data_IF_137197014337
#
_entry.id   IF_137197014337
#
_cell.length_a   1.000
_cell.length_b   1.000
_cell.length_c   1.000
_cell.angle_alpha   90.00
_cell.angle_beta   90.00
_cell.angle_gamma   90.00
#
_symmetry.space_group_name_H-M   'P 1'
#
loop_
_entity.id
_entity.type
_entity.pdbx_description
1 polymer ?
#
# COMPACT_ATOMS: atom_id res chain seq x y z
N UNK A 1 -18.63 9.98 6.34
CA UNK A 1 -17.66 9.96 6.02
C UNK A 1 -16.44 9.05 5.03
N UNK A 2 -16.12 9.33 3.86
CA UNK A 2 -15.65 7.96 3.40
C UNK A 2 -14.40 8.76 2.53
N UNK A 3 -13.57 9.88 3.09
CA UNK A 3 -12.21 9.82 2.52
C UNK A 3 -11.04 9.26 3.28
N UNK A 4 -11.26 8.54 4.44
CA UNK A 4 -10.49 8.36 5.11
C UNK A 4 -11.00 7.51 6.22
N UNK A 5 -9.97 7.17 7.35
CA UNK A 5 -10.13 6.45 8.58
C UNK A 5 -9.02 7.06 9.56
N UNK A 6 -9.17 6.43 10.96
CA UNK A 6 -8.48 7.24 12.02
C UNK A 6 -7.58 5.76 12.54
N UNK A 7 -6.48 5.83 12.63
CA UNK A 7 -5.37 5.08 13.06
C UNK A 7 -5.22 5.24 14.07
N UNK A 8 -4.54 4.23 15.83
CA UNK A 8 -3.86 4.35 16.42
C UNK A 8 -2.34 4.72 16.52
N UNK A 9 -2.24 5.32 16.56
CA UNK A 9 -0.52 5.87 17.12
C UNK A 9 0.04 5.54 18.34
N UNK A 10 1.11 5.83 19.15
CA UNK A 10 1.50 5.75 20.16
C UNK A 10 0.53 6.82 21.18
N UNK A 11 0.25 8.22 20.60
CA UNK A 11 0.02 9.05 21.06
C UNK A 11 -1.39 9.42 20.71
N UNK A 12 -2.15 8.88 19.94
CA UNK A 12 -3.26 9.54 19.53
C UNK A 12 -3.49 8.84 18.67
N UNK A 13 -5.44 8.71 18.03
CA UNK A 13 -6.16 8.35 17.19
C UNK A 13 -5.83 9.70 16.03
N UNK A 14 -5.18 9.34 14.64
CA UNK A 14 -5.21 10.07 13.40
C UNK A 14 -5.37 9.82 12.46
N UNK A 15 -6.23 10.43 11.95
CA UNK A 15 -6.64 10.43 10.26
C UNK A 15 -5.81 10.42 9.63
N UNK A 16 -5.88 8.77 8.68
CA UNK A 16 -5.65 8.87 7.51
C UNK A 16 -6.67 8.85 6.26
N UNK A 17 -6.36 10.04 4.96
CA UNK A 17 -7.17 10.03 3.84
C UNK A 17 -6.44 8.49 2.84
N UNK A 18 -7.24 8.21 1.76
CA UNK A 18 -7.10 7.20 1.24
C UNK A 18 -6.09 7.95 0.34
N UNK A 19 -6.42 9.15 -0.64
CA UNK A 19 -5.52 9.11 -1.38
C UNK A 19 -4.24 9.83 -0.78
N UNK A 20 -3.61 9.87 0.32
CA UNK A 20 -2.54 10.06 0.47
C UNK A 20 -1.44 8.65 0.97
N UNK A 21 -1.99 7.15 1.23
CA UNK A 21 -1.63 6.62 1.29
C UNK A 21 -1.01 6.23 0.04
N UNK A 22 0.37 5.75 0.26
CA UNK A 22 1.07 4.68 -0.91
C UNK A 22 1.17 3.45 -0.71
N UNK A 23 2.19 3.48 0.27
CA UNK A 23 1.91 1.72 0.68
C UNK A 23 1.78 1.66 2.41
N UNK A 24 1.70 0.58 2.53
CA UNK A 24 2.01 -0.17 4.03
C UNK A 24 2.55 -1.34 4.24
N UNK A 25 3.45 -1.10 5.39
CA UNK A 25 4.37 -1.92 5.94
C UNK A 25 4.19 -2.98 6.33
N UNK A 26 4.31 -4.17 7.02
CA UNK A 26 4.41 -4.38 8.64
C UNK A 26 5.79 -3.83 9.27
N UNK A 27 5.38 -3.90 10.78
CA UNK A 27 6.40 -3.43 11.42
C UNK A 27 6.55 -4.10 12.71
N UNK A 28 7.20 -4.76 13.12
CA UNK A 28 6.85 -5.27 14.42
C UNK A 28 5.44 -5.77 14.98
N UNK A 29 4.91 -5.29 15.99
CA UNK A 29 3.77 -5.81 15.95
C UNK A 29 2.71 -4.59 15.42
N UNK A 30 2.93 -4.13 14.60
CA UNK A 30 1.78 -2.86 14.18
C UNK A 30 2.30 -2.99 12.58
N UNK A 31 2.78 -1.65 11.87
CA UNK A 31 2.76 -0.86 10.65
C UNK A 31 3.15 0.15 10.50
N UNK A 32 4.19 0.49 9.36
CA UNK A 32 4.58 1.60 9.26
C UNK A 32 3.43 2.08 7.82
N UNK A 33 2.73 3.23 7.66
CA UNK A 33 2.12 4.11 6.49
C UNK A 33 2.74 4.61 6.00
N UNK A 34 3.24 4.70 4.64
CA UNK A 34 4.07 5.42 4.10
C UNK A 34 2.89 6.58 3.31
N UNK A 35 2.95 7.59 2.91
CA UNK A 35 2.00 8.44 2.90
C UNK A 35 3.09 9.77 1.85
N UNK A 36 1.75 10.75 1.19
CA UNK A 36 2.52 11.59 0.65
C UNK A 36 3.04 12.69 1.18
N UNK A 37 3.87 13.27 0.49
CA UNK A 37 4.97 14.70 1.09
C UNK A 37 6.09 13.91 1.92
N UNK A 38 6.51 13.00 1.68
CA UNK A 38 7.38 11.92 2.16
C UNK A 38 7.41 12.15 3.83
N UNK A 39 5.96 11.78 3.43
CA UNK A 39 5.50 11.52 5.53
C UNK A 39 5.24 9.95 5.40
N UNK A 40 5.59 9.38 6.99
CA UNK A 40 5.21 8.16 7.22
C UNK A 40 4.96 7.92 8.67
N UNK A 41 4.12 6.97 9.12
CA UNK A 41 2.93 7.17 10.19
C UNK A 41 3.44 5.43 11.08
N UNK A 42 3.83 5.60 12.06
CA UNK A 42 4.03 4.03 12.53
C UNK A 42 2.69 4.18 13.23
N UNK A 43 1.85 2.94 13.12
CA UNK A 43 0.41 2.85 13.83
C UNK A 43 0.74 1.37 14.66
N UNK A 44 -0.58 1.42 15.49
CA UNK A 44 -0.50 0.00 16.13
C UNK A 44 -1.42 -0.76 15.79
N UNK A 45 -1.69 -0.93 14.53
CA UNK A 45 -2.45 -2.02 13.81
C UNK A 45 -1.79 -3.13 12.74
N UNK A 46 -1.74 -3.81 13.59
CA UNK A 46 -1.44 -5.02 12.42
C UNK A 46 -1.62 -5.16 10.90
N UNK A 47 -0.96 -5.39 10.19
CA UNK A 47 -1.30 -5.21 8.85
C UNK A 47 -2.74 -5.79 7.88
N UNK A 48 -3.07 -6.87 8.25
CA UNK A 48 -3.84 -7.99 8.48
C UNK A 48 -5.17 -6.91 9.03
N UNK A 49 -5.52 -5.66 9.89
CA UNK A 49 -6.28 -4.88 10.19
C UNK A 49 -6.33 -3.55 9.23
N UNK A 50 -5.12 -3.50 8.94
CA UNK A 50 -5.29 -2.63 7.93
C UNK A 50 -5.81 -3.24 6.74
N UNK A 51 -5.29 -4.23 6.08
CA UNK A 51 -6.05 -4.90 4.83
C UNK A 51 -7.24 -4.76 4.96
N UNK A 52 -8.14 -4.91 6.21
CA UNK A 52 -9.47 -4.90 6.30
C UNK A 52 -10.27 -3.63 6.12
N UNK A 53 -9.83 -2.56 6.59
CA UNK A 53 -9.90 -1.28 6.30
C UNK A 53 -9.59 -0.33 5.39
N UNK A 54 -8.91 -1.58 3.77
CA UNK A 54 -8.52 -1.29 2.88
C UNK A 54 -9.78 -1.47 2.14
N UNK A 55 -10.66 -2.94 2.39
CA UNK A 55 -11.13 -3.56 1.60
C UNK A 55 -12.02 -3.16 0.57
N UNK A 56 -12.53 -1.96 0.87
CA UNK A 56 -13.75 -1.45 -0.03
C UNK A 56 -13.07 -0.41 -0.80
N UNK A 57 -11.77 -0.43 -1.20
CA UNK A 57 -11.04 0.77 -1.63
C UNK A 57 -10.01 -0.76 -3.21
N UNK A 58 -10.82 -0.67 -4.20
CA UNK A 58 -10.02 -1.61 -4.81
C UNK A 58 -8.62 -1.32 -5.54
N UNK A 59 -8.19 -0.11 -5.24
CA UNK A 59 -7.02 0.35 -5.69
C UNK A 59 -6.02 -0.12 -4.64
N UNK A 60 -6.16 -0.70 -3.26
CA UNK A 60 -5.48 -1.01 -2.49
C UNK A 60 -5.23 -2.83 -2.51
N UNK A 61 -4.29 -3.12 -2.77
CA UNK A 61 -4.01 -4.48 -3.17
C UNK A 61 -2.63 -5.63 -2.13
N UNK A 62 -2.96 -6.40 -1.55
CA UNK A 62 -1.85 -6.61 -1.06
C UNK A 62 -0.66 -7.63 -2.40
N UNK A 63 0.53 -6.80 -2.07
CA UNK A 63 1.42 -7.36 -2.94
C UNK A 63 2.38 -8.45 -2.14
N UNK A 64 2.25 -8.68 -0.96
CA UNK A 64 3.38 -9.49 -0.73
C UNK A 64 2.85 -9.79 0.94
N UNK A 65 3.57 -10.86 1.88
CA UNK A 65 3.23 -11.14 2.82
C UNK A 65 3.38 -10.07 3.99
N UNK A 66 3.74 -8.83 3.72
CA UNK A 66 4.71 -7.64 4.22
C UNK A 66 3.72 -6.56 3.86
N UNK A 67 3.63 -6.58 2.78
CA UNK A 67 3.32 -4.92 2.36
C UNK A 67 1.61 -5.10 1.40
N UNK A 68 1.06 -3.69 1.36
CA UNK A 68 -0.19 -3.64 0.55
C UNK A 68 0.66 -2.08 -0.22
N UNK A 69 -0.26 -2.18 -1.33
CA UNK A 69 0.49 -1.16 -2.15
C UNK A 69 -1.21 -0.31 -2.72
N UNK A 70 -0.88 0.83 -2.79
CA UNK A 70 -1.89 2.14 -3.66
C UNK A 70 -1.72 1.94 -5.28
N UNK A 71 -2.48 0.90 -6.00
CA UNK A 71 -2.20 0.66 -7.19
C UNK A 71 -1.84 2.03 -7.92
N UNK A 72 -2.53 3.15 -7.83
CA UNK A 72 -2.72 4.35 -7.93
C UNK A 72 -1.56 4.92 -8.07
N UNK A 73 -0.74 4.94 -7.10
CA UNK A 73 0.87 5.39 -6.38
C UNK A 73 1.89 4.62 -7.88
N UNK A 74 1.96 3.67 -7.71
CA UNK A 74 2.95 3.14 -8.16
C UNK A 74 2.73 3.71 -10.20
N UNK A 75 4.41 4.26 -10.18
CA UNK A 75 4.40 4.82 -11.09
C UNK A 75 5.81 4.15 -12.60
N UNK A 76 5.78 2.77 -12.16
CA UNK A 76 6.68 2.28 -12.75
C UNK A 76 6.95 0.69 -12.17
N UNK A 77 7.24 0.22 -13.55
CA UNK A 77 7.43 -1.53 -12.74
C UNK A 77 8.26 -2.38 -14.17
N UNK A 78 8.97 -3.42 -13.27
CA UNK A 78 9.42 -4.51 -14.05
C UNK A 78 9.40 -5.28 -13.83
N UNK A 79 8.73 -6.31 -14.31
CA UNK A 79 8.47 -7.77 -13.52
C UNK A 79 7.82 -8.04 -13.03
N UNK A 80 8.40 -8.00 -11.92
CA UNK A 80 7.46 -8.26 -10.29
C UNK A 80 7.95 -7.19 -9.48
N UNK A 81 8.85 -6.31 -10.07
CA UNK A 81 9.27 -4.84 -9.15
C UNK A 81 8.12 -3.92 -9.30
N UNK A 82 7.54 -3.16 -8.70
CA UNK A 82 6.57 -2.11 -8.36
C UNK A 82 7.48 -0.84 -7.97
N UNK A 83 8.09 0.30 -8.87
CA UNK A 83 7.98 1.44 -8.11
C UNK A 83 7.13 2.10 -7.64
N UNK A 84 7.26 2.80 -6.57
CA UNK A 84 6.70 4.32 -5.71
C UNK A 84 7.62 5.28 -5.88
N UNK A 85 7.46 5.60 -6.63
CA UNK A 85 8.60 7.06 -6.87
C UNK A 85 10.46 5.88 -6.95
N UNK A 86 11.34 6.08 -6.04
CA UNK A 86 12.74 5.72 -5.93
C UNK A 86 12.22 3.94 -5.08
N UNK A 87 11.28 3.66 -4.46
CA UNK A 87 10.90 2.27 -3.78
C UNK A 87 10.64 1.46 -4.44
N UNK A 88 11.43 0.43 -4.32
CA UNK A 88 10.94 -0.73 -4.81
C UNK A 88 9.99 -1.57 -4.18
N UNK A 89 8.51 -2.18 -4.57
CA UNK A 89 8.49 -2.85 -3.97
C UNK A 89 8.19 -4.35 -4.24
N UNK A 90 7.92 -5.80 -4.21
CA UNK A 90 8.17 -7.01 -4.89
C UNK A 90 7.23 -7.61 -4.96
N UNK A 91 6.28 -7.86 -5.77
CA UNK A 91 5.02 -9.00 -6.15
C UNK A 91 5.66 -10.61 -5.61
N UNK A 92 5.29 -11.02 -4.81
CA UNK A 92 5.78 -12.20 -4.21
C UNK A 92 4.96 -13.21 -4.09
N UNK A 93 4.99 -14.38 -4.26
CA UNK A 93 4.18 -15.86 -4.10
C UNK A 93 3.31 -15.76 -5.20
N UNK A 94 1.83 -15.80 -4.34
CA UNK A 94 0.28 -16.26 -4.95
C UNK A 94 0.17 -14.38 -4.98
N UNK A 95 0.56 -13.76 -4.67
CA UNK A 95 0.19 -12.11 -4.95
C UNK A 95 1.06 -11.84 -6.27
N UNK A 96 1.96 -12.33 -6.70
CA UNK A 96 2.79 -12.07 -8.01
C UNK A 96 1.58 -12.10 -8.94
N UNK A 97 0.57 -13.46 -9.33
CA UNK A 97 -0.40 -13.56 -9.96
C UNK A 97 -1.14 -12.76 -10.17
N UNK A 98 -1.70 -11.82 -9.01
CA UNK A 98 -2.40 -10.85 -8.82
C UNK A 98 -2.22 -9.35 -9.56
N UNK A 99 -1.01 -9.32 -9.69
CA UNK A 99 -0.39 -8.34 -10.02
C UNK A 99 -0.28 -8.08 -11.35
N UNK A 100 -0.57 -9.40 -12.31
CA UNK A 100 -0.18 -9.33 -13.52
C UNK A 100 -1.15 -9.09 -14.37
N UNK A 101 -1.23 -8.27 -15.34
CA UNK A 101 -2.22 -7.64 -16.13
C UNK A 101 -3.04 -6.72 -15.09
N UNK A 102 -2.45 -6.01 -14.23
CA UNK A 102 -3.03 -4.82 -13.38
C UNK A 102 -3.46 -3.86 -14.50
N UNK A 103 -1.68 -3.76 -14.47
CA UNK A 103 -1.55 -2.38 -15.19
C UNK A 103 -1.73 -2.33 -17.18
N UNK A 104 -2.42 -1.18 -17.88
CA UNK A 104 -2.18 -1.48 -19.30
C UNK A 104 -1.16 -0.76 -20.02
N UNK A 105 -0.82 -1.96 -20.56
CA UNK A 105 1.09 -1.29 -21.12
C UNK A 105 1.12 -0.77 -22.76
N UNK A 106 1.57 0.00 -23.08
CA UNK A 106 1.47 -0.13 -24.71
C UNK A 106 2.29 -0.74 -25.47
N UNK A 107 1.54 -1.03 -26.52
CA UNK A 107 2.10 -2.16 -27.70
C UNK A 107 3.74 -1.59 -27.84
N UNK A 108 4.57 -2.94 -27.87
CA UNK A 108 5.91 -2.65 -28.01
C UNK A 108 6.06 -2.79 -29.76
N UNK A 109 6.77 -1.75 -30.09
CA UNK A 109 6.91 -1.80 -32.06
C UNK A 109 8.17 -3.15 -32.10
#
# INVERSE_FOLDING_TARGET
MRDGFFVKTDEKWEKVRYDEILWVRAFENGSVMFLTGERSLMVNHRLWRIEEMLTEHPNFVRINRSEIVNLNAIDGFEGNCYYIGKNPLYATGDYRQRMEGVFVKAKQQ
#
